data_IF_246424356285
#
_entry.id   IF_246424356285
#
_cell.length_a   1.000
_cell.length_b   1.000
_cell.length_c   1.000
_cell.angle_alpha   90.00
_cell.angle_beta   90.00
_cell.angle_gamma   90.00
#
_symmetry.space_group_name_H-M   'P 1'
#
loop_
_entity.id
_entity.type
_entity.pdbx_description
1 polymer ?
#
# COMPACT_ATOMS: atom_id res chain seq x y z
N UNK A 1 -15.77 -28.55 15.53
CA UNK A 1 -15.66 -26.92 15.80
C UNK A 1 -14.93 -25.84 14.58
N UNK A 2 -14.05 -26.47 14.06
CA UNK A 2 -13.60 -25.27 12.56
C UNK A 2 -14.65 -25.17 11.94
N UNK A 3 -15.57 -25.93 10.94
CA UNK A 3 -16.83 -25.91 10.34
C UNK A 3 -17.92 -25.01 10.57
N UNK A 4 -17.70 -24.78 11.78
CA UNK A 4 -18.58 -23.68 12.11
C UNK A 4 -18.48 -22.20 11.73
N UNK A 5 -16.88 -21.91 12.29
CA UNK A 5 -16.58 -20.91 11.86
C UNK A 5 -16.47 -19.95 10.53
N UNK A 6 -15.91 -21.20 9.84
CA UNK A 6 -16.19 -20.63 8.25
C UNK A 6 -17.62 -20.52 7.76
N UNK A 7 -18.24 -20.96 8.48
CA UNK A 7 -19.72 -21.11 7.78
C UNK A 7 -20.15 -19.73 8.39
N UNK A 8 -19.74 -18.94 9.73
CA UNK A 8 -20.12 -18.49 10.28
C UNK A 8 -19.52 -16.85 9.46
N UNK A 9 -18.80 -17.05 8.91
CA UNK A 9 -17.79 -16.22 8.03
C UNK A 9 -18.09 -16.05 6.95
N UNK A 10 -18.42 -17.04 6.11
CA UNK A 10 -19.35 -17.47 4.59
C UNK A 10 -20.94 -16.17 4.86
N UNK A 11 -21.23 -16.46 5.91
CA UNK A 11 -22.74 -15.78 6.05
C UNK A 11 -22.71 -14.54 6.35
N UNK A 12 -21.34 -13.77 6.84
CA UNK A 12 -21.63 -12.27 7.03
C UNK A 12 -20.83 -11.98 5.54
N UNK A 13 -20.63 -12.46 4.71
CA UNK A 13 -20.17 -11.69 3.60
C UNK A 13 -21.39 -11.36 2.42
N UNK A 14 -21.77 -9.92 3.22
CA UNK A 14 -22.99 -9.34 2.22
C UNK A 14 -22.81 -8.25 0.81
N UNK A 15 -23.30 -9.07 -0.05
CA UNK A 15 -22.55 -8.16 -1.37
C UNK A 15 -22.18 -6.73 -1.73
N UNK A 16 -22.55 -5.81 -0.32
CA UNK A 16 -22.21 -4.97 -0.15
C UNK A 16 -20.56 -4.52 -0.31
N UNK A 17 -19.79 -5.59 0.51
CA UNK A 17 -18.57 -5.77 0.76
C UNK A 17 -17.63 -6.07 -0.76
N UNK A 18 -18.12 -6.28 -1.61
CA UNK A 18 -18.06 -6.61 -3.10
C UNK A 18 -18.51 -4.78 -4.02
N UNK A 19 -19.55 -4.62 -3.67
CA UNK A 19 -20.23 -3.54 -4.41
C UNK A 19 -19.12 -2.49 -4.26
N UNK A 20 -18.98 -1.89 -3.00
CA UNK A 20 -18.23 -0.81 -2.56
C UNK A 20 -17.10 -0.72 -3.16
N UNK A 21 -16.08 -1.70 -3.32
CA UNK A 21 -14.94 -1.50 -4.17
C UNK A 21 -14.75 -1.64 -5.05
N UNK A 22 -15.74 -2.38 -5.66
CA UNK A 22 -16.04 -2.08 -6.99
C UNK A 22 -16.33 -1.06 -7.77
N UNK A 23 -17.24 -0.16 -6.98
CA UNK A 23 -17.55 1.31 -7.42
C UNK A 23 -16.08 2.17 -7.49
N UNK A 24 -15.89 2.15 -6.07
CA UNK A 24 -14.68 3.34 -5.25
C UNK A 24 -13.25 2.80 -6.92
N UNK A 25 -13.22 1.32 -7.90
CA UNK A 25 -12.75 1.17 -8.64
C UNK A 25 -12.99 2.04 -10.18
N UNK A 26 -14.11 1.87 -10.20
CA UNK A 26 -15.19 2.37 -11.43
C UNK A 26 -15.12 3.80 -11.73
N UNK A 27 -15.44 4.55 -10.53
CA UNK A 27 -15.12 6.16 -10.68
C UNK A 27 -13.71 6.26 -10.12
N UNK A 28 -12.78 5.65 -9.82
CA UNK A 28 -11.36 6.12 -9.96
C UNK A 28 -10.63 6.00 -11.44
N UNK A 29 -11.07 4.93 -11.87
CA UNK A 29 -11.03 5.12 -13.54
C UNK A 29 -11.84 6.40 -14.32
N UNK A 30 -12.70 6.70 -13.96
CA UNK A 30 -13.67 7.51 -14.48
C UNK A 30 -13.16 8.67 -14.51
N UNK A 31 -12.73 9.03 -13.40
CA UNK A 31 -12.47 10.21 -13.17
C UNK A 31 -10.82 10.66 -13.60
N UNK A 32 -10.29 9.81 -14.01
CA UNK A 32 -8.73 9.77 -13.97
C UNK A 32 -8.65 9.97 -15.98
N UNK A 33 -9.76 9.42 -16.44
CA UNK A 33 -10.58 9.31 -18.21
C UNK A 33 -10.64 10.87 -17.69
N UNK A 34 -11.53 11.67 -16.92
CA UNK A 34 -12.23 13.19 -16.99
C UNK A 34 -10.86 13.78 -17.11
N UNK A 35 -10.07 13.56 -16.27
CA UNK A 35 -8.96 14.62 -15.80
C UNK A 35 -7.71 14.81 -16.95
N UNK A 36 -7.73 12.76 -18.32
CA UNK A 36 -7.09 13.21 -19.24
C UNK A 36 -7.86 13.74 -20.41
N UNK A 37 -9.22 13.74 -21.00
CA UNK A 37 -9.41 14.45 -21.42
C UNK A 37 -9.73 15.83 -21.32
N UNK A 38 -9.32 16.19 -20.36
CA UNK A 38 -9.45 17.90 -19.98
C UNK A 38 -8.21 18.53 -20.03
N UNK A 39 -6.83 17.57 -20.31
CA UNK A 39 -5.84 17.87 -20.70
C UNK A 39 -5.14 17.26 -22.02
N UNK A 40 -6.61 17.08 -22.91
CA UNK A 40 -6.26 16.69 -24.14
C UNK A 40 -5.32 15.27 -24.38
N UNK A 41 -5.72 14.41 -23.27
CA UNK A 41 -5.16 13.21 -23.61
C UNK A 41 -6.19 11.95 -24.16
N UNK A 42 -5.83 11.00 -24.68
CA UNK A 42 -7.00 10.01 -25.14
C UNK A 42 -6.44 8.43 -23.60
N UNK A 43 -7.55 8.56 -22.90
CA UNK A 43 -8.19 7.79 -21.91
C UNK A 43 -7.49 6.67 -22.24
N UNK A 44 -7.96 6.21 -23.80
CA UNK A 44 -7.78 4.91 -23.87
C UNK A 44 -6.56 4.24 -24.20
N UNK A 45 -5.93 5.12 -24.98
CA UNK A 45 -4.58 4.47 -25.12
C UNK A 45 -3.66 5.00 -23.80
N UNK A 46 -4.09 5.17 -23.18
CA UNK A 46 -3.01 5.39 -21.53
C UNK A 46 -3.69 4.51 -21.00
N UNK A 47 -4.95 3.89 -20.69
CA UNK A 47 -5.33 2.49 -20.25
C UNK A 47 -4.57 1.28 -20.83
N UNK A 48 -4.46 1.12 -21.99
CA UNK A 48 -3.62 0.26 -22.81
C UNK A 48 -2.78 0.01 -22.53
N UNK A 49 -1.81 1.55 -22.68
CA UNK A 49 -0.65 1.42 -22.39
C UNK A 49 -0.09 1.13 -20.47
N UNK A 50 -0.93 1.71 -19.88
CA UNK A 50 -1.12 1.31 -18.48
C UNK A 50 -1.09 -0.74 -18.54
N UNK A 51 -2.40 -1.18 -19.34
CA UNK A 51 -2.04 -2.70 -18.72
C UNK A 51 -1.16 -3.00 -19.55
N UNK A 52 -0.42 -2.80 -20.69
CA UNK A 52 1.28 -3.24 -21.39
C UNK A 52 2.01 -3.20 -20.25
N UNK A 53 1.74 -1.51 -19.92
CA UNK A 53 2.94 -1.51 -18.60
C UNK A 53 3.03 -1.99 -17.42
N UNK A 54 1.62 -2.84 -16.88
CA UNK A 54 1.44 -3.61 -15.87
C UNK A 54 2.01 -4.94 -16.52
N UNK A 55 1.38 -5.62 -17.23
CA UNK A 55 1.80 -7.16 -17.50
C UNK A 55 2.00 -7.32 -18.88
N UNK A 56 2.82 -6.34 -19.21
CA UNK A 56 3.25 -6.64 -20.84
C UNK A 56 4.94 -7.99 -20.77
N UNK A 57 5.40 -8.05 -19.77
CA UNK A 57 6.58 -9.01 -19.72
C UNK A 57 6.44 -9.55 -18.28
N UNK A 58 7.61 -10.09 -17.98
CA UNK A 58 7.65 -10.61 -16.47
C UNK A 58 8.33 -9.76 -15.91
N UNK A 59 9.43 -9.04 -16.31
CA UNK A 59 9.83 -7.23 -15.94
C UNK A 59 8.71 -6.64 -15.30
N UNK A 60 8.07 -6.18 -16.10
CA UNK A 60 6.96 -4.94 -15.99
C UNK A 60 6.10 -5.62 -14.91
N UNK A 61 6.01 -6.52 -15.15
CA UNK A 61 5.05 -7.95 -13.95
C UNK A 61 5.16 -7.42 -12.39
N UNK A 62 6.65 -8.12 -12.54
CA UNK A 62 7.68 -8.04 -11.09
C UNK A 62 8.03 -6.35 -10.78
N UNK A 63 7.81 -5.35 -11.13
CA UNK A 63 8.09 -3.86 -11.41
C UNK A 63 6.50 -3.39 -10.87
N UNK A 64 5.51 -4.22 -11.30
CA UNK A 64 3.86 -3.72 -10.74
C UNK A 64 3.94 -4.34 -9.24
N UNK A 65 4.33 -5.78 -9.16
CA UNK A 65 4.38 -6.05 -7.48
C UNK A 65 5.36 -5.05 -6.74
N UNK A 66 6.05 -4.64 -7.06
CA UNK A 66 7.20 -3.79 -6.20
C UNK A 66 6.66 -2.67 -5.97
N UNK A 67 6.09 -1.97 -6.61
CA UNK A 67 5.21 -0.85 -6.58
C UNK A 67 3.82 -1.02 -6.34
N UNK A 68 3.33 -1.98 -6.04
CA UNK A 68 1.76 -2.17 -5.33
C UNK A 68 1.92 -2.73 -4.00
N UNK A 69 3.15 -3.77 -3.67
CA UNK A 69 3.22 -3.94 -2.36
C UNK A 69 3.23 -2.69 -1.56
N UNK A 70 3.87 -2.15 -1.41
CA UNK A 70 3.47 -0.58 0.21
C UNK A 70 2.23 0.15 0.19
N UNK A 71 1.33 -0.34 -1.02
CA UNK A 71 0.26 0.57 -1.51
C UNK A 71 -0.76 -0.64 -0.34
N UNK A 72 -0.58 -1.92 -1.08
CA UNK A 72 -1.16 -2.92 -0.55
C UNK A 72 -1.34 -3.08 1.57
N UNK A 73 0.03 -2.71 1.83
CA UNK A 73 0.50 -2.93 2.66
C UNK A 73 -0.35 -1.35 4.30
N UNK A 74 -0.23 -0.43 3.45
CA UNK A 74 -0.57 0.57 4.17
C UNK A 74 -2.29 0.99 3.95
N UNK A 75 -3.08 0.19 2.93
CA UNK A 75 -4.51 0.24 3.13
C UNK A 75 -4.49 -1.05 4.05
N UNK A 76 -4.28 -2.24 4.26
CA UNK A 76 -4.01 -3.31 6.05
C UNK A 76 -3.79 -2.54 6.87
N UNK A 77 -3.10 -1.08 6.86
CA UNK A 77 -2.67 -0.53 8.14
C UNK A 77 -3.40 0.23 8.57
N UNK A 78 -4.15 0.81 7.52
CA UNK A 78 -5.53 1.39 7.68
C UNK A 78 -6.62 0.92 8.32
N UNK A 79 -6.93 -0.08 7.37
CA UNK A 79 -8.18 -1.37 7.69
C UNK A 79 -8.06 -1.39 9.03
N UNK A 80 -7.02 -1.76 9.65
CA UNK A 80 -6.25 -2.42 11.01
C UNK A 80 -7.40 -0.99 11.83
N UNK A 81 -6.43 0.03 11.87
CA UNK A 81 -6.88 1.34 12.64
C UNK A 81 -8.31 1.35 12.56
N UNK A 82 -9.00 1.59 11.67
CA UNK A 82 -10.43 1.82 11.61
C UNK A 82 -10.93 0.92 12.59
N UNK A 83 -10.54 -0.07 12.66
CA UNK A 83 -11.32 -1.53 13.33
C UNK A 83 -11.63 -0.96 14.30
N UNK A 84 -10.43 -0.31 15.06
CA UNK A 84 -9.96 0.13 16.30
C UNK A 84 -10.72 1.19 16.76
N UNK A 85 -11.71 1.75 15.60
CA UNK A 85 -11.95 3.30 15.77
C UNK A 85 -11.47 4.14 15.65
N UNK A 86 -9.63 3.91 15.19
CA UNK A 86 -8.69 5.34 15.03
C UNK A 86 -9.25 5.69 13.56
N UNK A 87 -9.00 7.48 13.18
CA UNK A 87 -9.02 7.98 11.88
C UNK A 87 -7.45 8.02 11.89
N UNK A 88 -7.31 7.48 11.13
CA UNK A 88 -5.28 7.34 10.45
C UNK A 88 -5.60 8.30 9.01
N UNK A 89 -5.63 9.70 9.19
CA UNK A 89 -5.13 10.48 7.97
C UNK A 89 -3.58 10.58 7.79
N UNK A 90 -2.27 10.22 8.74
CA UNK A 90 -1.21 10.69 8.47
C UNK A 90 -0.51 9.06 7.75
N UNK A 91 -0.80 8.33 7.77
CA UNK A 91 -0.72 6.93 7.14
C UNK A 91 0.48 7.38 5.74
N UNK A 92 0.02 8.10 4.70
CA UNK A 92 1.37 8.87 3.72
C UNK A 92 2.35 9.30 4.55
N UNK A 93 2.51 10.02 5.56
CA UNK A 93 3.53 10.77 6.33
C UNK A 93 4.75 9.43 7.04
N UNK A 94 3.88 8.55 7.49
CA UNK A 94 4.42 7.28 8.37
C UNK A 94 5.11 6.28 7.41
N UNK A 95 4.77 5.71 6.13
CA UNK A 95 5.11 5.57 4.82
C UNK A 95 6.39 5.84 4.71
N UNK A 96 6.22 7.45 4.01
CA UNK A 96 7.25 8.62 3.86
C UNK A 96 8.80 8.17 4.52
N UNK A 97 8.48 8.61 5.96
CA UNK A 97 9.74 8.56 6.91
C UNK A 97 10.13 7.74 7.31
N UNK A 98 9.44 6.21 7.29
CA UNK A 98 9.73 4.35 7.39
C UNK A 98 10.31 4.14 6.26
N UNK A 99 10.12 4.78 4.98
CA UNK A 99 10.84 4.45 4.02
C UNK A 99 11.94 5.16 3.86
N UNK A 100 12.30 6.66 4.54
CA UNK A 100 13.35 7.68 4.39
C UNK A 100 14.52 6.61 5.47
N UNK A 101 13.94 6.10 6.54
CA UNK A 101 14.81 5.85 7.38
C UNK A 101 15.33 4.54 7.17
N UNK A 102 14.31 3.38 6.57
CA UNK A 102 14.80 2.14 5.84
C UNK A 102 16.16 2.16 4.64
N UNK A 103 15.79 3.26 4.23
CA UNK A 103 16.77 3.95 3.07
C UNK A 103 18.00 4.42 3.50
N UNK A 104 18.31 4.75 4.42
CA UNK A 104 19.65 5.65 4.74
C UNK A 104 20.26 4.57 5.82
N UNK A 105 19.22 3.41 6.46
CA UNK A 105 20.26 2.42 7.12
C UNK A 105 20.76 1.74 5.80
N UNK A 106 19.90 1.49 5.05
CA UNK A 106 20.22 0.22 3.81
C UNK A 106 21.46 1.25 2.74
N UNK A 107 21.27 2.78 2.77
CA UNK A 107 22.84 2.53 2.04
C UNK A 107 23.83 3.48 2.97
N UNK A 108 23.85 3.34 4.32
CA UNK A 108 24.67 4.26 4.71
C UNK A 108 25.27 3.21 6.40
N UNK A 109 24.37 2.16 6.43
CA UNK A 109 24.84 1.75 7.82
C UNK A 109 24.95 0.15 7.10
N UNK A 110 24.39 -0.82 6.44
CA UNK A 110 23.61 -2.08 5.68
C UNK A 110 25.60 -2.45 5.19
N UNK A 111 25.85 -1.43 4.04
CA UNK A 111 27.22 -1.64 3.88
C UNK A 111 28.41 -1.65 4.67
N UNK A 112 28.40 -1.37 6.25
CA UNK A 112 29.67 -1.44 7.14
C UNK A 112 29.57 -2.97 7.35
N UNK A 113 28.64 -3.82 7.18
CA UNK A 113 28.69 -5.11 7.74
C UNK A 113 27.98 -6.31 6.50
N UNK A 114 29.62 -5.96 5.72
CA UNK A 114 29.35 -7.20 4.50
C UNK A 114 29.04 -8.22 4.67
N UNK A 115 29.45 -9.48 5.75
CA UNK A 115 29.51 -10.72 5.84
C UNK A 115 28.17 -10.70 6.72
N UNK A 116 26.81 -10.03 6.39
CA UNK A 116 26.24 -10.57 7.24
C UNK A 116 24.62 -9.73 6.80
N UNK A 117 24.63 -9.85 5.15
CA UNK A 117 23.36 -8.91 4.35
C UNK A 117 22.31 -9.34 4.54
N UNK A 118 22.14 -10.60 4.72
CA UNK A 118 20.52 -11.48 4.62
C UNK A 118 19.86 -10.45 6.22
N UNK A 119 20.75 -10.33 7.20
CA UNK A 119 20.26 -9.13 8.26
C UNK A 119 19.67 -8.07 8.07
N UNK A 120 20.35 -7.15 7.06
CA UNK A 120 19.74 -6.13 6.60
C UNK A 120 18.87 -5.65 6.46
N UNK A 121 17.88 -6.92 5.61
CA UNK A 121 16.43 -6.63 5.53
C UNK A 121 15.70 -6.48 6.40
N UNK A 122 15.87 -7.24 7.70
CA UNK A 122 15.01 -7.69 8.53
C UNK A 122 15.21 -6.06 9.81
N UNK A 123 16.38 -5.34 9.81
CA UNK A 123 16.76 -4.61 10.41
C UNK A 123 15.93 -3.39 9.90
N UNK A 124 16.07 -3.14 8.44
CA UNK A 124 15.58 -1.96 7.77
C UNK A 124 13.45 -2.37 7.94
N UNK A 125 13.56 -3.45 7.91
CA UNK A 125 11.51 -3.34 8.36
C UNK A 125 11.46 -2.86 9.91
N UNK A 126 12.49 -3.18 10.61
CA UNK A 126 12.21 -3.04 11.78
C UNK A 126 12.32 -1.33 12.39
N UNK A 127 13.72 -0.78 11.70
CA UNK A 127 13.85 0.89 11.90
C UNK A 127 12.45 1.53 11.28
N UNK A 128 12.30 1.10 9.50
CA UNK A 128 10.92 1.75 8.72
C UNK A 128 9.48 1.69 9.96
N UNK A 129 9.34 0.38 10.84
CA UNK A 129 8.15 0.01 11.68
C UNK A 129 8.30 1.46 12.63
N UNK A 130 9.35 1.55 13.29
CA UNK A 130 9.43 2.61 14.39
C UNK A 130 9.68 3.77 14.47
N UNK A 131 10.33 4.47 13.26
CA UNK A 131 10.46 5.16 12.17
C UNK A 131 9.25 6.01 12.43
N UNK A 132 8.15 5.07 11.56
CA UNK A 132 7.01 5.35 10.71
C UNK A 132 5.94 5.99 11.95
N UNK A 133 6.30 4.90 12.88
CA UNK A 133 5.18 4.46 14.49
C UNK A 133 5.23 6.13 15.42
N UNK A 134 6.96 6.85 15.23
CA UNK A 134 6.84 7.70 15.95
C UNK A 134 6.63 9.09 15.32
N UNK A 135 6.56 8.75 13.71
CA UNK A 135 5.61 9.82 12.76
C UNK A 135 4.33 9.97 13.43
N UNK A 136 4.03 9.13 13.55
CA UNK A 136 2.40 8.84 13.74
C UNK A 136 2.06 8.72 14.87
N UNK A 137 3.23 9.01 16.05
CA UNK A 137 2.62 9.31 17.43
C UNK A 137 2.54 10.85 17.49
N UNK A 138 2.77 12.14 16.68
CA UNK A 138 2.55 13.46 16.28
C UNK A 138 1.27 13.42 16.64
N UNK A 139 0.29 12.98 15.35
CA UNK A 139 -1.41 13.48 15.43
C UNK A 139 -1.82 12.88 16.41
N UNK A 140 -1.14 11.58 16.98
CA UNK A 140 -1.62 10.38 18.03
C UNK A 140 -1.77 11.79 19.75
N UNK A 141 -0.88 12.54 19.83
CA UNK A 141 -0.29 13.12 21.14
C UNK A 141 -1.50 14.98 20.72
N UNK A 142 -1.62 14.93 19.66
CA UNK A 142 -2.39 16.29 19.29
C UNK A 142 -4.01 16.02 19.59
N UNK A 143 -4.27 15.24 19.46
CA UNK A 143 -5.81 14.72 19.70
C UNK A 143 -6.08 15.58 17.81
#
# INVERSE_FOLDING_TARGET
>A
MMLNVVNILWKRINVHWVVTPVIILVSAFVTNAVIMLLCHYNPLEAYLAAVDGAFGNSRKFGETLVKSTPFLMAGLSIAMAFRCGIWNIGAEGQFLIGALAATWFGTKLAPLFPETPWIAVPICLGIATLAGGIWGLIPAILK
#
